data_IF_805688177169
#
_entry.id   IF_805688177169
#
_cell.length_a   1.000
_cell.length_b   1.000
_cell.length_c   1.000
_cell.angle_alpha   90.00
_cell.angle_beta   90.00
_cell.angle_gamma   90.00
#
_symmetry.space_group_name_H-M   'P 1'
#
loop_
_entity.id
_entity.type
_entity.pdbx_description
1 polymer ?
#
# COMPACT_ATOMS: atom_id res chain seq x y z
N UNK A 1 3.40 19.41 -14.48
CA UNK A 1 2.34 18.67 -14.40
C UNK A 1 1.44 18.64 -13.17
N UNK A 2 0.63 18.97 -12.63
CA UNK A 2 0.02 19.07 -11.94
C UNK A 2 -0.08 17.32 -10.79
N UNK A 3 0.48 16.88 -9.51
CA UNK A 3 0.44 16.26 -8.84
C UNK A 3 -0.61 16.67 -8.04
N UNK A 4 -1.72 15.51 -8.20
CA UNK A 4 -2.96 15.51 -7.94
C UNK A 4 -2.94 14.37 -6.74
N UNK A 5 -2.76 15.38 -5.49
CA UNK A 5 -3.09 14.41 -4.27
C UNK A 5 -4.49 13.96 -4.53
N UNK A 6 -4.22 12.52 -4.79
CA UNK A 6 -5.79 11.47 -4.60
C UNK A 6 -5.66 11.34 -2.58
N UNK A 7 -7.00 12.58 -2.52
CA UNK A 7 -7.75 12.31 -1.38
C UNK A 7 -8.17 10.85 -2.13
N UNK A 8 -7.68 9.78 -2.18
CA UNK A 8 -8.56 8.84 -1.77
C UNK A 8 -9.68 8.83 -0.27
N UNK A 9 -10.48 9.71 -0.41
CA UNK A 9 -11.75 9.66 0.32
C UNK A 9 -12.12 8.64 0.72
N UNK A 10 -11.22 7.80 1.74
CA UNK A 10 -11.95 7.07 2.17
C UNK A 10 -13.46 7.50 2.55
N UNK A 11 -14.49 7.27 1.90
CA UNK A 11 -15.72 7.86 1.74
C UNK A 11 -16.18 7.63 3.14
N UNK A 12 -16.67 9.16 3.75
CA UNK A 12 -17.36 9.67 4.58
C UNK A 12 -17.78 8.37 5.74
N UNK A 13 -18.14 7.08 5.64
CA UNK A 13 -18.78 6.37 6.46
C UNK A 13 -17.57 5.63 7.09
N UNK A 14 -17.22 5.52 8.86
CA UNK A 14 -16.81 5.15 9.74
C UNK A 14 -16.68 3.44 9.10
N UNK A 15 -15.72 3.05 7.92
CA UNK A 15 -14.69 1.81 7.60
C UNK A 15 -13.42 1.78 8.14
N UNK A 16 -13.58 1.38 8.69
CA UNK A 16 -11.81 0.96 9.71
C UNK A 16 -10.75 0.07 8.47
N UNK A 17 -11.40 0.29 7.48
CA UNK A 17 -10.69 -0.41 6.28
C UNK A 17 -10.98 -0.17 5.40
N UNK A 18 -10.26 0.20 3.70
CA UNK A 18 -10.93 -0.17 2.47
C UNK A 18 -10.20 -0.59 1.36
N UNK A 19 -10.67 -1.35 0.21
CA UNK A 19 -10.30 -2.18 -0.35
C UNK A 19 -10.20 -1.60 -2.04
N UNK A 20 -9.17 -1.50 -2.66
CA UNK A 20 -9.95 -1.21 -4.01
C UNK A 20 -9.21 -2.21 -4.57
N UNK A 21 -9.96 -2.53 -6.14
CA UNK A 21 -8.84 -2.73 -7.29
C UNK A 21 -8.85 -1.72 -8.43
N UNK A 22 -7.57 -1.65 -9.03
CA UNK A 22 -7.08 -0.56 -9.95
C UNK A 22 -6.85 -1.30 -11.40
N UNK A 23 -6.89 -1.10 -12.04
CA UNK A 23 -6.96 -1.95 -13.37
C UNK A 23 -7.07 -1.47 -14.66
N UNK A 24 -5.96 -1.44 -15.69
CA UNK A 24 -5.71 -1.14 -17.02
C UNK A 24 -5.53 -1.44 -17.93
N UNK A 25 -6.68 -1.46 -18.90
CA UNK A 25 -6.23 -2.48 -20.27
C UNK A 25 -5.04 -2.20 -21.45
N UNK A 26 -4.58 -3.47 -21.89
CA UNK A 26 -3.57 -2.79 -22.91
C UNK A 26 -4.07 -1.84 -23.98
N UNK A 27 -3.06 -0.80 -24.41
CA UNK A 27 -3.45 0.12 -25.16
C UNK A 27 -4.19 1.20 -24.72
N UNK A 28 -4.51 1.71 -23.72
CA UNK A 28 -5.32 2.78 -22.71
C UNK A 28 -3.95 3.27 -22.13
N UNK A 29 -4.30 4.62 -23.44
CA UNK A 29 -3.13 5.57 -22.28
C UNK A 29 -3.50 6.42 -21.38
N UNK A 30 -2.66 6.72 -20.89
CA UNK A 30 -3.09 7.72 -19.91
C UNK A 30 -4.14 7.73 -19.32
N UNK A 31 -4.60 8.19 -17.43
CA UNK A 31 -3.06 7.84 -16.92
C UNK A 31 -2.79 6.21 -16.24
N UNK A 32 -1.29 5.84 -16.46
CA UNK A 32 -1.43 4.36 -15.82
C UNK A 32 -1.96 4.32 -14.38
N UNK A 33 -2.35 2.87 -14.10
CA UNK A 33 -2.48 3.06 -12.13
C UNK A 33 -1.15 2.35 -11.72
N UNK A 34 0.13 2.79 -12.39
CA UNK A 34 1.67 2.95 -11.56
C UNK A 34 2.06 4.15 -12.16
N UNK A 35 1.59 5.29 -11.46
CA UNK A 35 2.49 6.28 -12.03
C UNK A 35 3.26 6.90 -11.35
N UNK A 36 4.25 8.22 -11.81
CA UNK A 36 5.22 8.80 -10.83
C UNK A 36 4.68 9.80 -9.99
N UNK A 37 3.51 8.90 -9.04
CA UNK A 37 3.14 9.99 -7.63
C UNK A 37 3.49 9.05 -6.68
N UNK A 38 4.59 10.05 -5.74
CA UNK A 38 5.21 9.93 -4.39
C UNK A 38 4.54 10.17 -4.10
N UNK A 39 3.80 9.59 -3.01
CA UNK A 39 3.15 9.93 -1.56
C UNK A 39 3.19 9.08 -0.56
N UNK A 40 2.27 9.41 0.53
CA UNK A 40 2.23 8.66 1.64
C UNK A 40 0.90 9.00 2.38
N UNK A 41 0.44 7.99 3.27
CA UNK A 41 -0.80 8.38 4.04
C UNK A 41 -0.69 7.79 5.60
N UNK A 42 -1.52 8.37 6.54
CA UNK A 42 -1.72 7.21 7.86
C UNK A 42 -2.13 6.34 7.80
N UNK A 43 -3.15 5.64 7.08
CA UNK A 43 -3.31 4.39 6.69
C UNK A 43 -1.98 3.24 6.38
N UNK A 44 -2.42 2.09 7.11
CA UNK A 44 -1.03 0.78 6.89
C UNK A 44 -2.15 0.08 5.58
N UNK A 45 -0.89 0.15 4.53
CA UNK A 45 -1.56 -0.43 3.18
C UNK A 45 -0.97 -1.87 2.79
N UNK A 46 -1.72 -2.94 2.11
CA UNK A 46 -0.82 -3.70 1.34
C UNK A 46 -0.98 -3.87 0.06
N UNK A 47 -0.38 -3.83 -0.78
CA UNK A 47 -0.35 -3.45 -2.19
C UNK A 47 -0.19 -5.35 -2.80
N UNK A 48 -0.81 -5.36 -4.00
CA UNK A 48 -0.77 -6.61 -4.39
C UNK A 48 -0.56 -6.66 -5.66
N UNK A 49 0.66 -7.43 -6.58
CA UNK A 49 0.55 -6.41 -8.13
C UNK A 49 -0.33 -8.07 -8.70
N UNK A 50 -0.98 -7.75 -9.10
CA UNK A 50 -2.13 -9.31 -10.09
C UNK A 50 -1.11 -9.01 -11.19
N UNK A 51 -0.95 -7.70 -12.07
CA UNK A 51 -0.25 -7.91 -13.33
C UNK A 51 0.21 -6.63 -13.59
N UNK A 52 1.85 -6.64 -14.56
CA UNK A 52 2.23 -5.51 -14.61
C UNK A 52 3.62 -5.80 -14.14
N UNK A 53 4.76 -4.47 -14.44
CA UNK A 53 6.55 -5.12 -14.18
C UNK A 53 6.32 -3.69 -13.44
N UNK A 54 7.46 -3.16 -12.82
CA UNK A 54 8.28 -1.89 -13.38
C UNK A 54 9.05 -2.18 -11.73
N UNK A 55 8.94 -0.71 -11.03
CA UNK A 55 9.89 -0.17 -10.24
C UNK A 55 8.94 0.09 -8.89
N UNK A 56 9.08 0.03 -7.56
CA UNK A 56 8.89 0.34 -6.21
C UNK A 56 9.43 1.34 -5.22
N UNK A 57 9.16 2.70 -5.32
CA UNK A 57 9.96 3.05 -4.59
C UNK A 57 9.35 3.13 -2.72
N UNK A 58 9.97 2.78 -2.19
CA UNK A 58 9.53 2.90 -0.60
C UNK A 58 10.65 3.22 0.18
N UNK A 59 10.15 4.08 0.92
CA UNK A 59 11.36 5.08 1.76
C UNK A 59 12.27 5.66 1.06
N UNK A 60 13.38 5.52 1.25
CA UNK A 60 14.82 5.55 0.95
C UNK A 60 15.35 4.22 -0.26
N UNK A 61 14.54 3.87 -0.34
CA UNK A 61 15.03 2.19 -1.59
C UNK A 61 14.34 2.27 -2.98
N UNK A 62 14.85 2.11 -3.58
CA UNK A 62 13.91 1.31 -4.97
C UNK A 62 14.35 -0.24 -5.51
N UNK A 63 13.14 -0.98 -5.51
CA UNK A 63 13.35 -2.26 -5.60
C UNK A 63 12.21 -2.51 -6.89
N UNK A 64 12.70 -4.00 -7.60
CA UNK A 64 11.64 -4.22 -8.57
C UNK A 64 10.71 -5.09 -8.35
N UNK A 65 9.37 -4.56 -8.75
CA UNK A 65 8.23 -5.77 -8.69
C UNK A 65 7.59 -6.02 -9.59
N UNK A 66 6.94 -7.26 -9.47
CA UNK A 66 6.32 -8.09 -10.63
C UNK A 66 5.48 -9.09 -10.25
N UNK A 67 4.29 -9.45 -11.23
CA UNK A 67 3.09 -10.01 -10.86
C UNK A 67 2.83 -11.15 -9.55
N UNK A 68 1.74 -11.29 -8.49
CA UNK A 68 2.31 -11.98 -7.60
C UNK A 68 2.66 -11.68 -6.34
N UNK A 69 3.38 -10.29 -6.77
CA UNK A 69 4.55 -9.62 -5.38
C UNK A 69 3.32 -9.25 -4.60
N UNK A 70 3.61 -8.97 -3.21
CA UNK A 70 2.76 -7.95 -2.21
C UNK A 70 3.62 -7.39 -1.64
N UNK A 71 3.31 -5.77 -0.81
CA UNK A 71 4.12 -5.48 -0.19
C UNK A 71 3.39 -4.98 0.63
N UNK A 72 3.82 -4.62 2.29
CA UNK A 72 3.33 -3.96 3.16
C UNK A 72 3.65 -2.92 3.77
N UNK A 73 3.19 -2.07 3.76
CA UNK A 73 3.34 -0.08 4.08
C UNK A 73 2.86 0.42 5.11
N UNK A 74 3.63 0.79 5.94
CA UNK A 74 3.74 1.01 7.65
C UNK A 74 3.12 2.55 7.35
N UNK A 75 2.21 3.05 8.07
CA UNK A 75 1.51 4.35 7.88
C UNK A 75 2.76 5.38 7.94
N UNK A 76 2.69 6.96 7.17
CA UNK A 76 2.96 7.84 6.91
C UNK A 76 4.64 7.33 5.80
N UNK A 77 4.53 6.37 5.48
CA UNK A 77 5.90 5.57 4.52
C UNK A 77 5.10 5.88 2.97
N UNK A 78 6.52 6.98 3.12
CA UNK A 78 6.67 7.30 1.14
C UNK A 78 6.72 6.39 0.31
N UNK A 79 5.92 6.50 -0.47
CA UNK A 79 6.17 4.79 -1.79
C UNK A 79 5.20 5.71 -2.63
N UNK A 80 5.99 4.53 -3.89
CA UNK A 80 5.17 5.21 -5.15
C UNK A 80 5.69 3.23 -6.03
N UNK A 81 4.91 3.14 -7.35
CA UNK A 81 4.72 2.33 -7.74
C UNK A 81 4.65 2.91 -9.42
N UNK A 82 6.03 2.59 -10.02
CA UNK A 82 6.12 3.15 -11.72
C UNK A 82 6.26 2.15 -12.66
N UNK A 83 5.65 1.68 -13.47
CA UNK A 83 6.04 0.82 -14.60
C UNK A 83 7.04 1.73 -15.65
N UNK A 84 8.18 0.73 -16.06
CA UNK A 84 9.14 0.97 -17.10
C UNK A 84 8.55 1.41 -18.62
N UNK A 85 8.58 2.28 -18.77
CA UNK A 85 8.36 3.24 -20.00
C UNK A 85 8.11 2.12 -21.23
N UNK A 86 9.03 1.65 -21.36
CA UNK A 86 8.95 0.49 -22.79
C UNK A 86 7.46 -0.23 -22.79
N UNK A 87 7.17 -0.71 -21.06
CA UNK A 87 6.03 -1.61 -21.34
C UNK A 87 4.70 -1.11 -21.23
N UNK A 88 4.36 0.36 -20.99
CA UNK A 88 3.74 1.25 -20.15
C UNK A 88 2.15 1.12 -20.69
N UNK A 89 2.18 1.06 -22.12
CA UNK A 89 1.01 1.16 -22.93
C UNK A 89 0.61 -0.09 -23.35
N UNK A 90 1.43 -1.06 -23.99
CA UNK A 90 0.87 -2.33 -24.26
C UNK A 90 0.74 -3.32 -23.03
N UNK A 91 1.14 -3.83 -21.97
CA UNK A 91 0.78 -4.87 -20.83
C UNK A 91 -0.34 -4.01 -20.19
N UNK A 92 -1.36 -5.35 -19.88
CA UNK A 92 -2.39 -4.50 -18.91
C UNK A 92 -2.02 -4.72 -17.61
N UNK A 93 -2.58 -4.25 -16.56
CA UNK A 93 -2.01 -3.86 -15.18
C UNK A 93 -3.20 -4.02 -14.62
N UNK A 94 -3.24 -4.57 -13.39
CA UNK A 94 -4.00 -4.83 -12.67
C UNK A 94 -3.22 -4.85 -10.62
N UNK A 95 -3.40 -3.65 -10.06
CA UNK A 95 -3.26 -4.17 -8.63
C UNK A 95 -4.51 -3.84 -7.56
N UNK A 96 -4.63 -4.92 -6.55
CA UNK A 96 -5.03 -4.66 -5.74
C UNK A 96 -4.61 -3.82 -4.37
N UNK A 97 -5.65 -2.82 -3.85
CA UNK A 97 -5.41 -2.15 -2.78
C UNK A 97 -6.03 -2.93 -1.08
N UNK A 98 -5.60 -2.30 0.02
CA UNK A 98 -6.29 -2.97 1.27
C UNK A 98 -5.33 -1.66 2.06
N UNK A 99 -6.10 -0.97 2.48
CA UNK A 99 -6.01 0.48 3.34
C UNK A 99 -6.86 -0.12 4.79
N UNK A 100 -6.05 0.04 6.04
CA UNK A 100 -6.42 0.16 6.92
C UNK A 100 -5.55 0.68 8.16
N UNK A 101 -6.43 1.17 9.56
CA UNK A 101 -5.61 2.05 10.27
C UNK A 101 -5.20 0.83 11.21
N UNK A 102 -4.25 1.25 11.83
CA UNK A 102 -3.72 0.28 13.45
C UNK A 102 -4.53 0.04 14.35
N UNK A 103 -5.29 1.03 14.48
CA UNK A 103 -6.75 1.03 15.96
C UNK A 103 -7.19 0.04 15.36
N UNK A 104 -7.97 -0.73 14.43
CA UNK A 104 -8.16 -1.63 14.15
C UNK A 104 -8.21 -2.89 14.48
N UNK A 105 -6.92 -3.31 14.50
CA UNK A 105 -5.91 -4.41 14.84
C UNK A 105 -5.45 -4.35 16.88
N UNK A 106 -5.74 -3.22 17.00
CA UNK A 106 -5.15 -2.11 18.53
C UNK A 106 -6.09 -3.66 19.73
N UNK A 107 -7.26 -4.07 19.60
CA UNK A 107 -7.75 -5.46 19.75
C UNK A 107 -6.75 -6.35 19.93
N UNK A 108 -6.12 -6.76 19.58
CA UNK A 108 -4.81 -8.02 19.37
C UNK A 108 -3.55 -7.23 19.46
N UNK A 109 -3.34 -6.29 20.29
CA UNK A 109 -2.03 -6.00 20.94
C UNK A 109 -1.26 -6.86 21.35
N UNK A 110 -1.57 -8.06 21.96
CA UNK A 110 -0.93 -8.59 22.88
C UNK A 110 -0.41 -9.77 21.88
N UNK A 111 -0.84 -9.74 20.54
CA UNK A 111 -0.13 -10.83 19.67
C UNK A 111 1.46 -10.23 19.65
N UNK A 112 1.87 -11.30 19.83
CA UNK A 112 3.95 -11.23 19.53
C UNK A 112 4.15 -11.03 18.21
N UNK A 113 3.43 -11.78 17.06
CA UNK A 113 3.32 -11.65 16.05
C UNK A 113 3.00 -10.61 15.14
N UNK A 114 1.76 -10.33 15.68
CA UNK A 114 1.23 -8.56 14.98
C UNK A 114 2.75 -7.90 16.06
N UNK A 115 2.67 -7.69 16.83
CA UNK A 115 4.00 -6.54 16.98
C UNK A 115 5.13 -6.61 16.68
N UNK A 116 5.55 -8.00 16.05
CA UNK A 116 6.77 -7.57 15.00
C UNK A 116 6.55 -7.45 14.15
N UNK A 117 5.33 -7.42 13.42
CA UNK A 117 4.89 -7.18 11.87
C UNK A 117 4.81 -5.50 12.26
N UNK A 118 4.37 -5.09 13.37
CA UNK A 118 3.56 -3.94 13.33
C UNK A 118 5.36 -2.82 13.50
N UNK A 119 6.07 -3.24 14.05
CA UNK A 119 7.79 -3.06 13.94
C UNK A 119 8.36 -3.16 12.44
N UNK A 120 8.33 -3.76 11.84
CA UNK A 120 9.05 -4.37 10.76
C UNK A 120 8.39 -3.28 9.36
N UNK A 121 6.70 -3.15 9.36
CA UNK A 121 6.00 -2.48 8.46
C UNK A 121 6.64 -1.12 8.50
N UNK A 122 7.02 -0.17 9.33
CA UNK A 122 7.91 1.08 9.04
C UNK A 122 9.04 1.15 8.36
N UNK A 123 9.50 0.17 7.99
CA UNK A 123 10.50 0.21 6.93
C UNK A 123 9.98 -0.32 5.77
N UNK A 124 8.72 -0.46 5.60
CA UNK A 124 8.31 -1.30 4.04
C UNK A 124 8.68 -2.77 4.37
N UNK A 125 7.49 -3.61 3.58
CA UNK A 125 7.65 -5.49 3.91
C UNK A 125 7.53 -5.68 2.60
N UNK A 126 8.65 -6.21 1.73
CA UNK A 126 8.46 -7.46 0.60
C UNK A 126 8.24 -8.52 0.98
N UNK A 127 6.41 -8.46 1.10
CA UNK A 127 6.08 -10.04 1.33
C UNK A 127 6.59 -11.67 0.06
N UNK A 128 7.19 -10.80 -1.03
CA UNK A 128 7.08 -11.69 -1.65
C UNK A 128 5.72 -11.99 -2.70
N UNK A 129 5.66 -13.25 -3.15
CA UNK A 129 5.16 -13.93 -3.86
C UNK A 129 3.84 -14.47 -3.07
N UNK A 130 2.77 -13.96 -3.36
CA UNK A 130 1.38 -14.33 -2.49
C UNK A 130 0.99 -16.14 -3.12
N UNK A 131 0.65 -16.93 -2.07
CA UNK A 131 0.95 -18.35 -2.19
C UNK A 131 -0.92 -18.46 -2.39
N UNK A 132 -1.27 -19.68 -3.07
CA UNK A 132 -2.59 -19.41 -2.90
C UNK A 132 -3.87 -19.04 -1.96
N UNK A 133 -3.36 -19.38 -1.09
CA UNK A 133 -4.42 -19.35 0.13
C UNK A 133 -4.42 -17.72 0.35
N UNK A 134 -2.95 -16.95 0.28
CA UNK A 134 -3.03 -15.24 0.98
C UNK A 134 -3.73 -14.92 -0.69
N UNK A 135 -3.25 -14.92 -2.08
CA UNK A 135 -4.39 -14.86 -3.26
C UNK A 135 -5.71 -14.92 -3.06
N UNK A 136 -6.58 -16.44 -2.62
CA UNK A 136 -7.92 -16.21 -2.47
C UNK A 136 -8.37 -15.26 -1.43
N UNK A 137 -7.66 -15.38 -0.33
CA UNK A 137 -8.32 -14.49 0.78
C UNK A 137 -8.14 -12.65 0.50
N UNK A 138 -6.95 -12.06 -0.42
CA UNK A 138 -7.17 -11.06 -0.94
C UNK A 138 -8.50 -10.98 -2.01
N UNK A 139 -8.54 -11.78 -2.98
CA UNK A 139 -9.63 -11.94 -3.34
C UNK A 139 -10.87 -11.92 -3.24
N UNK A 140 -11.22 -11.95 -2.15
CA UNK A 140 -12.35 -12.36 -0.97
C UNK A 140 -12.37 -11.22 -0.53
N UNK A 141 -11.74 -10.46 -0.01
CA UNK A 141 -11.26 -9.08 0.31
C UNK A 141 -12.16 -7.97 -0.61
N UNK A 142 -11.67 -8.02 -1.32
CA UNK A 142 -12.10 -7.51 -2.74
C UNK A 142 -13.40 -7.08 -3.32
N UNK A 143 -14.01 -8.54 -2.65
CA UNK A 143 -15.05 -8.87 -2.90
C UNK A 143 -16.45 -8.06 -2.90
N UNK A 144 -17.87 -8.18 -2.76
CA UNK A 144 -18.57 -7.64 -2.77
C UNK A 144 -19.63 -7.93 -1.52
N UNK A 145 -18.79 -9.28 -0.79
CA UNK A 145 -19.75 -9.35 0.54
C UNK A 145 -18.63 -8.63 2.09
N UNK A 146 -19.70 -8.08 2.53
CA UNK A 146 -18.35 -7.13 3.95
C UNK A 146 -18.19 -8.32 5.18
N UNK A 147 -19.18 -9.18 4.93
CA UNK A 147 -18.86 -9.76 6.14
C UNK A 147 -17.71 -11.15 5.35
N UNK A 148 -17.71 -11.69 4.64
CA UNK A 148 -16.88 -12.77 4.29
C UNK A 148 -15.30 -11.61 4.17
N UNK A 149 -15.28 -10.58 3.66
CA UNK A 149 -14.22 -9.48 3.51
C UNK A 149 -13.52 -9.39 4.96
N UNK A 150 -13.91 -9.14 5.83
CA UNK A 150 -13.73 -8.92 7.40
C UNK A 150 -12.97 -10.59 7.58
N UNK A 151 -13.71 -11.55 7.41
CA UNK A 151 -12.64 -12.87 7.86
C UNK A 151 -11.89 -12.82 7.17
N UNK A 152 -12.17 -12.57 5.59
CA UNK A 152 -11.16 -12.78 5.14
C UNK A 152 -9.54 -11.87 5.27
N UNK A 153 -9.91 -10.87 5.56
CA UNK A 153 -8.82 -9.45 5.99
C UNK A 153 -8.17 -10.00 7.75
N UNK A 154 -8.63 -10.94 8.46
CA UNK A 154 -8.16 -11.28 9.49
C UNK A 154 -7.07 -12.36 9.47
N UNK A 155 -7.94 -13.29 8.36
CA UNK A 155 -7.10 -14.77 8.01
C UNK A 155 -5.46 -14.32 7.14
N UNK A 156 -6.20 -13.29 6.40
CA UNK A 156 -4.80 -12.63 5.85
C UNK A 156 -3.95 -12.11 6.45
N UNK A 157 -4.30 -11.24 8.00
CA UNK A 157 -2.97 -10.53 8.57
C UNK A 157 -2.30 -11.90 9.46
N UNK A 158 -3.41 -12.57 10.11
CA UNK A 158 -3.09 -13.85 10.55
C UNK A 158 -1.20 -14.69 9.72
N UNK A 159 -1.96 -15.04 8.49
CA UNK A 159 -0.50 -15.38 7.54
C UNK A 159 0.19 -14.67 7.65
N UNK A 160 -0.16 -13.37 7.22
CA UNK A 160 1.37 -12.43 6.84
C UNK A 160 1.82 -12.42 8.37
N UNK A 161 1.40 -12.32 9.79
CA UNK A 161 2.43 -12.08 10.86
C UNK A 161 3.00 -13.28 11.55
N UNK A 162 2.37 -14.42 10.94
CA UNK A 162 2.82 -15.72 10.95
C UNK A 162 4.18 -16.31 10.37
N UNK A 163 4.88 -15.55 9.53
CA UNK A 163 5.78 -15.44 8.65
C UNK A 163 7.14 -15.33 9.26
N UNK A 164 8.15 -16.37 9.59
CA UNK A 164 9.33 -16.39 10.39
C UNK A 164 10.02 -15.41 10.24
N UNK A 165 10.19 -14.68 9.19
CA UNK A 165 11.17 -13.67 8.61
C UNK A 165 10.27 -12.09 7.71
N UNK A 166 10.47 -11.35 8.20
CA UNK A 166 10.10 -9.83 6.96
C UNK A 166 11.31 -9.42 6.28
N UNK A 167 11.21 -9.41 5.35
CA UNK A 167 12.58 -8.42 4.27
C UNK A 167 11.78 -7.16 4.28
N UNK A 168 12.41 -6.44 5.18
CA UNK A 168 12.14 -5.45 5.27
C UNK A 168 13.07 -4.41 4.19
N UNK A 169 12.34 -3.22 3.55
CA UNK A 169 12.99 -2.72 2.07
C UNK A 169 13.54 -1.43 2.37
N UNK A 170 13.20 -0.23 3.24
CA UNK A 170 13.69 0.83 3.66
C UNK A 170 15.00 0.31 4.83
N UNK A 171 15.78 1.30 4.41
CA UNK A 171 17.20 1.37 5.81
C UNK A 171 16.40 2.06 6.72
N UNK A 172 15.86 3.19 6.60
CA UNK A 172 14.91 4.51 7.50
C UNK A 172 13.86 4.27 8.07
N UNK A 173 13.45 4.23 9.39
CA UNK A 173 12.15 4.53 9.96
C UNK A 173 11.97 6.00 9.94
N UNK A 174 12.65 6.82 9.87
CA UNK A 174 12.56 8.42 9.84
C UNK A 174 11.08 8.66 10.07
N UNK A 175 10.11 8.01 9.01
CA UNK A 175 8.91 8.67 8.33
C UNK A 175 7.82 8.34 9.81
N UNK A 176 7.74 6.84 10.21
CA UNK A 176 6.83 6.50 11.18
C UNK A 176 7.07 7.21 12.85
N UNK A 177 8.51 7.49 12.75
CA UNK A 177 8.62 8.20 14.07
C UNK A 177 8.24 9.61 14.41
N UNK A 178 8.40 10.20 13.43
CA UNK A 178 8.80 11.77 12.86
C UNK A 178 7.84 12.49 12.34
N UNK A 179 6.75 12.02 11.87
CA UNK A 179 5.36 12.41 11.64
C UNK A 179 4.26 12.70 12.19
N UNK A 180 4.52 13.59 13.72
CA UNK A 180 4.31 14.52 14.40
C UNK A 180 2.73 15.06 13.43
N UNK A 181 1.60 15.49 14.19
CA UNK A 181 0.48 15.83 13.31
C UNK A 181 1.34 17.48 12.88
N UNK A 182 2.18 17.66 13.69
CA UNK A 182 2.63 19.20 13.45
C UNK A 182 3.61 19.42 12.22
N UNK A 183 4.24 18.09 11.94
CA UNK A 183 4.72 17.77 10.75
C UNK A 183 4.07 17.79 9.75
N UNK A 184 3.15 17.06 9.52
CA UNK A 184 2.06 16.40 8.74
C UNK A 184 1.18 17.37 8.10
N UNK A 185 0.85 18.44 9.15
CA UNK A 185 0.43 19.95 8.47
C UNK A 185 1.56 20.67 7.63
N UNK A 186 3.08 20.71 8.25
CA UNK A 186 3.82 21.47 7.55
C UNK A 186 4.15 20.87 6.03
N UNK A 187 4.34 19.72 6.20
CA UNK A 187 4.49 19.08 4.28
C UNK A 187 3.14 19.17 4.05
N UNK A 188 2.19 19.37 4.58
CA UNK A 188 0.54 18.90 3.66
C UNK A 188 0.74 20.73 2.80
N UNK A 189 1.45 21.87 4.00
CA UNK A 189 1.08 23.08 3.32
C UNK A 189 2.23 23.56 2.39
N UNK A 190 3.71 22.69 2.56
CA UNK A 190 4.36 22.97 1.46
C UNK A 190 3.92 22.83 0.12
N UNK A 191 3.46 21.28 -0.13
CA UNK A 191 2.77 20.48 -0.80
C UNK A 191 2.02 21.35 -1.43
N UNK A 192 0.86 21.92 -0.70
CA UNK A 192 -0.23 23.26 -1.54
C UNK A 192 0.60 23.91 -1.74
N UNK A 193 1.44 24.99 -1.04
CA UNK A 193 2.28 26.08 -1.79
C UNK A 193 2.71 25.79 -3.19
N UNK A 194 3.37 24.41 -3.38
CA UNK A 194 4.07 24.21 -4.56
C UNK A 194 3.08 23.56 -5.49
N UNK A 195 1.96 23.11 -5.18
CA UNK A 195 0.75 23.07 -6.16
C UNK A 195 0.02 24.28 -6.73
N UNK A 196 0.06 25.27 -6.27
CA UNK A 196 -1.08 26.94 -6.06
C UNK A 196 0.44 27.77 -6.92
N UNK A 197 1.72 27.37 -7.02
CA UNK A 197 2.75 28.10 -7.48
C UNK A 197 3.51 27.75 -8.65
N UNK A 198 3.46 26.72 -8.64
CA UNK A 198 3.82 25.85 -9.74
C UNK A 198 3.62 25.06 -10.63
#
# INVERSE_FOLDING_TARGET
VKATIENIRIAEQDRSYNSYVLAQKAGQAFPSIFTDYWHYHPEIEITYIVKGKGLAFIGNKTIEFEPGQAFLLGPYLPHNFVSTEEEDVQMEKECWGLQFTQEWLNSFKESASLQRLFRAMSYGINLGQFNPAEHQAFTTIVGKDPLRSIGAFFNLMAMIADRPDFLTVSTNNAYSNVMSQKLSRRMERVSKYIQDHY
#
